data_IF_755077007653
#
_entry.id   IF_755077007653
#
_cell.length_a   1.000
_cell.length_b   1.000
_cell.length_c   1.000
_cell.angle_alpha   90.00
_cell.angle_beta   90.00
_cell.angle_gamma   90.00
#
_symmetry.space_group_name_H-M   'P 1'
#
loop_
_entity.id
_entity.type
_entity.pdbx_description
1 polymer ?
#
# COMPACT_ATOMS: atom_id res chain seq x y z
N UNK A 1 -14.71 -6.31 16.37
CA UNK A 1 -14.48 -5.24 15.58
C UNK A 1 -12.88 -5.84 14.78
N UNK A 2 -12.31 -4.75 13.43
CA UNK A 2 -11.60 -4.76 13.01
C UNK A 2 -10.51 -3.83 13.28
N UNK A 3 -9.26 -3.96 14.38
CA UNK A 3 -8.47 -2.75 13.96
C UNK A 3 -7.68 -2.01 13.41
N UNK A 4 -7.50 -0.94 13.53
CA UNK A 4 -6.35 -0.56 12.33
C UNK A 4 -5.36 -0.82 12.05
N UNK A 5 -4.51 -1.13 13.29
CA UNK A 5 -3.21 -2.37 13.03
C UNK A 5 -3.74 -3.79 11.70
N UNK A 6 -5.17 -4.23 12.28
CA UNK A 6 -5.07 -5.71 11.42
C UNK A 6 -5.34 -5.29 10.22
N UNK A 7 -5.95 -4.06 9.67
CA UNK A 7 -5.84 -3.20 8.36
C UNK A 7 -4.61 -3.19 7.78
N UNK A 8 -3.94 -2.39 8.73
CA UNK A 8 -2.35 -2.51 7.96
C UNK A 8 -1.58 -3.29 7.79
N UNK A 9 -1.99 -4.93 8.59
CA UNK A 9 -1.14 -5.89 8.14
C UNK A 9 -1.85 -7.07 7.48
N UNK A 10 -2.89 -6.63 6.72
CA UNK A 10 -3.68 -7.40 5.99
C UNK A 10 -4.39 -8.55 6.70
N UNK A 11 -4.97 -8.30 7.75
CA UNK A 11 -5.11 -9.36 8.71
C UNK A 11 -6.42 -9.32 8.94
N UNK A 12 -7.33 -8.88 8.41
CA UNK A 12 -9.12 -8.36 9.16
C UNK A 12 -9.65 -9.68 9.16
N UNK A 13 -9.54 -10.67 8.50
CA UNK A 13 -9.97 -11.83 8.47
C UNK A 13 -11.31 -11.36 7.67
N UNK A 14 -11.59 -11.05 6.50
CA UNK A 14 -13.00 -11.21 5.32
C UNK A 14 -12.20 -11.40 4.54
N UNK A 15 -13.30 -12.23 3.75
CA UNK A 15 -12.78 -13.22 2.35
C UNK A 15 -12.60 -12.30 1.45
N UNK A 16 -11.71 -12.55 0.74
CA UNK A 16 -11.38 -11.69 -0.07
C UNK A 16 -10.56 -12.14 -1.30
N UNK A 17 -10.37 -11.66 -2.95
CA UNK A 17 -10.55 -12.82 -4.31
C UNK A 17 -9.29 -11.16 -5.05
N UNK A 18 -8.30 -11.35 -4.76
CA UNK A 18 -7.03 -10.52 -5.02
C UNK A 18 -6.58 -10.64 -6.86
N UNK A 19 -7.43 -11.50 -7.28
CA UNK A 19 -7.14 -11.56 -8.89
C UNK A 19 -7.29 -10.94 -9.97
N UNK A 20 -6.49 -10.19 -10.36
CA UNK A 20 -6.70 -8.99 -11.45
C UNK A 20 -6.82 -9.07 -12.60
N UNK A 21 -7.17 -10.69 -12.80
CA UNK A 21 -7.22 -11.32 -14.35
C UNK A 21 -9.02 -11.94 -14.25
N UNK A 22 -8.97 -11.98 -13.17
CA UNK A 22 -10.82 -12.05 -13.37
C UNK A 22 -11.87 -10.83 -12.87
N UNK A 23 -12.74 -10.98 -13.54
CA UNK A 23 -13.36 -9.32 -14.18
C UNK A 23 -14.57 -9.24 -12.80
N UNK A 24 -14.61 -10.84 -11.85
CA UNK A 24 -15.49 -11.31 -11.04
C UNK A 24 -14.68 -11.13 -9.43
N UNK A 25 -13.75 -10.74 -9.42
CA UNK A 25 -12.84 -10.77 -8.53
C UNK A 25 -13.12 -9.51 -7.75
N UNK A 26 -12.82 -9.62 -6.19
CA UNK A 26 -13.00 -8.57 -5.45
C UNK A 26 -12.35 -7.33 -5.48
N UNK A 27 -11.02 -7.53 -5.84
CA UNK A 27 -10.60 -6.18 -6.49
C UNK A 27 -11.09 -5.23 -7.69
N UNK A 28 -11.53 -6.19 -8.53
CA UNK A 28 -12.36 -5.71 -9.64
C UNK A 28 -13.67 -5.29 -9.33
N UNK A 29 -14.44 -5.82 -8.91
CA UNK A 29 -15.39 -5.53 -8.35
C UNK A 29 -15.74 -3.89 -7.74
N UNK A 30 -15.20 -3.87 -6.66
CA UNK A 30 -14.41 -2.69 -5.88
C UNK A 30 -14.08 -1.35 -6.74
N UNK A 31 -13.75 -1.59 -7.54
CA UNK A 31 -13.74 -0.49 -8.30
C UNK A 31 -14.57 0.01 -9.60
N UNK A 32 -15.44 -0.78 -9.66
CA UNK A 32 -17.04 -0.83 -10.09
C UNK A 32 -18.64 -0.76 -9.68
N UNK A 33 -18.09 -0.72 -8.06
CA UNK A 33 -19.42 -0.30 -7.58
C UNK A 33 -19.83 0.96 -7.61
N UNK A 34 -21.49 1.11 -7.57
CA UNK A 34 -21.75 2.77 -7.94
C UNK A 34 -21.71 2.78 -6.14
N UNK A 35 -21.15 3.84 -5.33
CA UNK A 35 -21.03 4.20 -3.95
C UNK A 35 -22.58 4.56 -3.47
N UNK A 36 -22.59 4.16 -2.25
CA UNK A 36 -24.04 4.53 -1.69
C UNK A 36 -23.72 6.03 -1.62
N UNK A 37 -24.44 6.98 -1.22
CA UNK A 37 -24.17 8.36 -1.26
C UNK A 37 -23.70 8.50 0.30
N UNK A 38 -22.71 9.62 0.06
CA UNK A 38 -22.36 9.57 1.31
C UNK A 38 -21.02 8.84 2.06
N UNK A 39 -20.71 7.07 1.22
CA UNK A 39 -19.30 6.88 1.30
C UNK A 39 -18.65 6.95 0.13
N UNK A 40 -17.66 6.24 0.48
CA UNK A 40 -16.61 6.09 -0.47
C UNK A 40 -16.95 4.42 -1.29
N UNK A 41 -16.23 4.04 -2.97
CA UNK A 41 -16.70 2.89 -3.15
C UNK A 41 -16.02 1.59 -2.01
N UNK A 42 -14.69 1.92 -1.62
CA UNK A 42 -14.06 1.24 -0.75
C UNK A 42 -15.34 1.08 0.70
N UNK A 43 -15.84 1.79 1.48
CA UNK A 43 -16.73 1.70 2.48
C UNK A 43 -18.25 0.77 1.79
N UNK A 44 -18.84 1.55 0.38
CA UNK A 44 -19.60 0.34 0.15
C UNK A 44 -19.53 -0.32 -0.18
N UNK A 45 -18.04 -1.27 -0.81
CA UNK A 45 -18.11 -2.57 -1.16
C UNK A 45 -17.61 -3.33 0.01
N UNK A 46 -16.48 -2.70 1.49
CA UNK A 46 -16.79 -3.52 2.40
C UNK A 46 -17.39 -3.81 3.42
N UNK A 47 -19.14 -3.28 3.02
CA UNK A 47 -20.28 -3.76 3.60
C UNK A 47 -21.07 -5.06 2.68
N UNK A 48 -20.90 -5.53 1.27
CA UNK A 48 -20.74 -6.56 1.03
C UNK A 48 -20.09 -8.01 1.34
N UNK A 49 -19.08 -7.54 1.80
CA UNK A 49 -18.33 -8.64 2.32
C UNK A 49 -18.60 -9.32 3.79
N UNK A 50 -18.02 -10.41 3.63
CA UNK A 50 -18.58 -11.96 4.59
C UNK A 50 -16.66 -12.19 5.52
N UNK A 51 -16.93 -12.58 6.57
CA UNK A 51 -15.97 -12.95 7.01
C UNK A 51 -15.16 -14.72 7.11
N UNK A 52 -14.13 -14.70 6.52
CA UNK A 52 -13.50 -16.05 6.90
C UNK A 52 -12.96 -16.72 7.81
N UNK A 53 -12.34 -15.83 8.87
CA UNK A 53 -11.51 -16.16 10.11
C UNK A 53 -11.76 -14.68 10.77
N UNK A 54 -11.16 -15.07 11.88
CA UNK A 54 -11.11 -14.17 13.21
C UNK A 54 -10.01 -13.19 12.93
N UNK A 55 -10.39 -11.66 13.13
CA UNK A 55 -9.57 -10.82 12.89
C UNK A 55 -8.17 -10.91 13.29
N UNK A 56 -7.08 -11.20 12.58
CA UNK A 56 -5.65 -10.83 13.51
C UNK A 56 -5.10 -12.96 12.70
N UNK A 57 -6.01 -13.50 12.27
CA UNK A 57 -5.40 -15.01 12.59
C UNK A 57 -5.16 -15.44 10.92
N UNK A 58 -5.64 -14.57 9.78
CA UNK A 58 -5.31 -14.88 9.05
C UNK A 58 -4.90 -14.05 7.90
N UNK A 59 -3.61 -13.96 7.32
CA UNK A 59 -3.15 -13.18 6.62
C UNK A 59 -3.66 -13.35 4.80
N UNK A 60 -4.13 -12.28 4.28
CA UNK A 60 -4.84 -12.34 2.97
C UNK A 60 -4.17 -10.88 2.30
N UNK A 61 -3.61 -10.75 1.11
CA UNK A 61 -3.17 -9.56 0.98
C UNK A 61 -4.15 -8.91 0.38
N UNK A 62 -5.38 -7.71 0.42
CA UNK A 62 -6.21 -7.18 0.24
C UNK A 62 -6.25 -5.66 -0.22
N UNK A 63 -6.28 -5.26 -0.96
CA UNK A 63 -6.34 -3.73 -1.77
C UNK A 63 -7.52 -3.25 -1.12
N UNK A 64 -8.23 -3.65 -0.56
CA UNK A 64 -9.60 -3.00 0.01
C UNK A 64 -8.73 -2.78 1.69
N UNK A 65 -8.31 -3.47 1.90
CA UNK A 65 -7.96 -2.98 3.17
C UNK A 65 -7.20 -1.69 3.63
N UNK A 66 -5.97 -1.18 2.17
CA UNK A 66 -5.21 -0.36 2.09
C UNK A 66 -6.10 1.07 1.60
N UNK A 67 -7.45 0.82 1.13
CA UNK A 67 -8.01 1.76 0.46
C UNK A 67 -8.80 2.29 2.16
N UNK A 68 -9.63 1.71 2.60
CA UNK A 68 -10.40 1.96 4.02
C UNK A 68 -9.06 2.26 5.34
N UNK A 69 -7.65 2.35 5.15
CA UNK A 69 -6.84 3.04 5.51
C UNK A 69 -6.52 4.12 5.33
N UNK A 70 -6.85 4.81 3.71
CA UNK A 70 -7.03 6.09 3.16
C UNK A 70 -8.12 6.82 3.30
N UNK A 71 -9.31 5.70 3.59
CA UNK A 71 -10.56 6.16 4.38
C UNK A 71 -10.49 6.97 5.56
N UNK A 72 -9.86 6.30 6.22
CA UNK A 72 -9.61 6.72 7.84
C UNK A 72 -8.89 7.82 7.59
N UNK A 73 -7.99 8.47 7.02
CA UNK A 73 -6.95 8.92 7.03
C UNK A 73 -7.26 10.59 6.38
N UNK A 74 -8.32 10.31 5.95
CA UNK A 74 -9.48 11.74 4.81
C UNK A 74 -10.37 11.97 6.32
N UNK A 75 -10.75 10.84 6.65
CA UNK A 75 -11.94 10.93 7.86
C UNK A 75 -11.14 11.91 8.97
N UNK A 76 -9.98 11.77 9.35
CA UNK A 76 -9.49 11.72 10.65
C UNK A 76 -8.78 13.44 10.46
N UNK A 77 -8.49 14.01 9.51
CA UNK A 77 -7.55 14.84 9.07
C UNK A 77 -8.69 16.01 8.39
N UNK A 78 -9.38 15.74 7.89
CA UNK A 78 -10.67 16.47 6.75
C UNK A 78 -9.81 17.08 4.77
N UNK A 79 -9.07 15.92 4.74
CA UNK A 79 -8.42 16.70 3.71
C UNK A 79 -8.06 15.10 3.02
N UNK A 80 -7.77 15.22 1.57
CA UNK A 80 -8.01 14.65 0.46
C UNK A 80 -6.74 13.57 0.87
N UNK A 81 -6.11 12.35 0.30
CA UNK A 81 -4.85 11.86 0.58
C UNK A 81 -3.81 12.59 -0.09
N UNK A 82 -4.40 13.13 -1.62
CA UNK A 82 -3.33 13.32 -2.39
C UNK A 82 -2.97 14.85 -1.54
N UNK A 83 -4.28 16.03 -0.87
CA UNK A 83 -3.42 17.39 -0.06
C UNK A 83 -2.77 16.63 1.52
N UNK A 84 -2.88 15.85 1.89
CA UNK A 84 -2.65 15.39 3.00
C UNK A 84 -0.87 14.60 3.00
N UNK A 85 -1.11 14.14 1.47
CA UNK A 85 0.11 13.80 1.19
C UNK A 85 1.28 14.76 0.75
N UNK A 86 1.11 15.67 -0.10
CA UNK A 86 1.56 16.86 -0.33
C UNK A 86 2.06 17.68 0.81
N UNK A 87 1.69 18.05 2.03
CA UNK A 87 1.99 18.34 2.86
C UNK A 87 2.96 17.45 4.07
N UNK A 88 2.76 16.49 4.07
CA UNK A 88 3.85 15.67 5.12
C UNK A 88 4.71 14.64 4.37
N UNK A 89 4.30 14.26 3.12
CA UNK A 89 5.37 13.77 2.25
C UNK A 89 6.33 14.78 0.54
N UNK A 90 5.14 15.34 -0.03
CA UNK A 90 5.72 15.86 -0.87
C UNK A 90 6.13 16.89 -1.09
N UNK A 91 5.88 17.55 -0.44
CA UNK A 91 7.20 19.11 0.09
C UNK A 91 8.08 18.97 0.49
N UNK A 92 7.99 18.26 1.98
CA UNK A 92 9.42 17.70 3.04
C UNK A 92 10.32 17.44 2.20
N UNK A 93 9.92 15.29 1.62
CA UNK A 93 10.64 15.10 0.75
C UNK A 93 11.62 15.58 -0.39
N UNK A 94 11.11 16.88 -0.71
CA UNK A 94 11.51 18.11 -2.09
C UNK A 94 10.91 17.30 -3.60
N UNK A 95 10.14 16.48 -3.75
CA UNK A 95 9.45 16.35 -4.97
C UNK A 95 9.96 17.61 -6.13
N UNK A 96 9.93 16.89 -7.32
CA UNK A 96 10.50 17.63 -8.57
C UNK A 96 9.52 17.58 -9.46
N UNK A 97 8.19 16.97 -9.02
CA UNK A 97 7.83 16.51 -10.17
C UNK A 97 6.03 16.69 -9.49
N UNK A 98 5.13 16.59 -10.30
CA UNK A 98 3.65 16.47 -9.74
C UNK A 98 3.27 15.44 -9.33
N UNK A 99 2.19 15.57 -8.44
CA UNK A 99 1.81 13.87 -7.93
C UNK A 99 0.58 13.99 -8.44
N UNK A 100 -0.10 12.66 -9.21
CA UNK A 100 -1.27 12.65 -9.79
C UNK A 100 -1.66 11.27 -8.69
N UNK A 101 -3.01 11.41 -8.08
CA UNK A 101 -3.98 10.33 -7.20
C UNK A 101 -5.24 10.38 -8.07
N UNK A 102 -5.70 8.79 -8.34
CA UNK A 102 -6.90 8.72 -9.07
C UNK A 102 -7.97 8.65 -7.70
N UNK A 103 -9.22 9.44 -7.93
CA UNK A 103 -10.24 9.81 -7.36
C UNK A 103 -11.00 7.76 -7.78
N UNK A 104 -11.68 7.71 -6.82
CA UNK A 104 -13.05 6.58 -6.66
C UNK A 104 -14.21 7.24 -8.17
N UNK A 105 -14.76 6.67 -7.52
CA UNK A 105 -16.17 7.25 -8.46
C UNK A 105 -17.13 8.34 -7.72
N UNK A 106 -16.99 8.30 -7.06
CA UNK A 106 -17.66 9.57 -5.98
C UNK A 106 -16.67 11.23 -6.74
N UNK A 107 -15.49 10.89 -7.27
CA UNK A 107 -14.83 12.43 -7.50
C UNK A 107 -14.10 13.09 -5.97
N UNK A 108 -14.49 12.51 -5.05
CA UNK A 108 -14.45 12.85 -3.74
C UNK A 108 -13.13 12.10 -2.66
N UNK A 109 -13.10 10.85 -2.68
CA UNK A 109 -12.00 9.96 -2.23
C UNK A 109 -10.76 9.95 -3.00
N UNK A 110 -9.91 9.69 -2.39
CA UNK A 110 -8.44 8.85 -3.08
C UNK A 110 -8.74 7.39 -3.33
N UNK A 111 -8.09 6.92 -4.06
CA UNK A 111 -7.76 5.80 -4.47
C UNK A 111 -6.66 5.26 -3.25
N UNK A 112 -6.79 5.14 -2.03
CA UNK A 112 -5.40 4.45 -1.09
C UNK A 112 -4.79 3.75 -1.20
N UNK A 113 -5.72 2.33 -2.26
CA UNK A 113 -4.29 1.28 -2.81
C UNK A 113 -3.82 1.04 -3.63
N UNK A 114 -4.27 2.26 -5.11
CA UNK A 114 -3.35 2.23 -5.87
C UNK A 114 -3.47 3.84 -6.47
N UNK A 115 -2.72 3.64 -7.59
CA UNK A 115 -3.00 4.61 -9.19
C UNK A 115 -2.56 6.01 -8.38
N UNK A 116 -1.33 5.96 -8.06
CA UNK A 116 -0.25 6.67 -7.67
C UNK A 116 0.65 7.12 -8.88
N UNK A 117 0.96 8.33 -9.41
CA UNK A 117 1.73 8.88 -10.52
C UNK A 117 2.60 9.54 -9.84
N UNK A 118 3.73 9.38 -10.43
CA UNK A 118 5.21 10.25 -9.93
C UNK A 118 6.07 9.85 -10.94
N UNK A 119 7.28 10.59 -11.07
CA UNK A 119 8.44 10.69 -11.40
C UNK A 119 9.35 9.28 -10.44
N UNK A 120 9.93 9.09 -11.99
CA UNK A 120 10.96 7.53 -11.00
C UNK A 120 11.70 8.30 -10.21
N UNK A 121 12.28 9.82 -10.09
CA UNK A 121 13.47 10.36 -9.27
C UNK A 121 12.19 10.63 -7.59
N UNK A 122 10.80 10.87 -7.91
CA UNK A 122 10.73 11.10 -6.51
C UNK A 122 10.00 10.12 -6.37
N UNK A 123 9.83 8.62 -6.67
CA UNK A 123 10.03 7.32 -5.73
C UNK A 123 10.91 7.32 -5.01
N UNK A 124 12.46 7.38 -6.12
CA UNK A 124 13.53 7.15 -5.03
C UNK A 124 13.16 8.44 -3.84
N UNK A 125 13.08 9.55 -3.74
CA UNK A 125 12.89 10.66 -2.93
C UNK A 125 12.18 10.24 -1.92
N UNK A 126 11.11 9.55 -1.96
CA UNK A 126 9.97 8.69 -1.19
C UNK A 126 10.76 7.89 -0.56
N UNK A 127 11.66 6.96 -1.11
CA UNK A 127 12.24 5.29 -0.43
C UNK A 127 13.68 6.53 0.60
N UNK A 128 14.07 7.65 -0.05
CA UNK A 128 15.09 8.47 0.64
C UNK A 128 14.58 8.82 2.02
N UNK A 129 13.14 9.68 1.97
CA UNK A 129 12.47 9.80 2.97
C UNK A 129 12.18 9.17 4.03
N UNK A 130 11.98 8.14 3.36
CA UNK A 130 11.12 6.89 4.56
C UNK A 130 13.01 6.42 5.38
N UNK A 131 14.04 5.70 4.64
CA UNK A 131 15.05 5.66 4.84
C UNK A 131 15.67 6.61 6.19
N UNK A 132 15.60 7.86 5.67
CA UNK A 132 16.03 9.01 7.14
C UNK A 132 14.94 9.12 8.09
N UNK A 133 13.69 8.30 7.97
CA UNK A 133 13.12 8.21 9.10
C UNK A 133 12.02 9.16 9.31
N UNK A 134 12.03 9.43 8.09
CA UNK A 134 10.67 10.67 7.71
C UNK A 134 10.68 12.18 7.92
N UNK A 135 11.71 12.51 8.18
CA UNK A 135 12.45 13.76 8.77
C UNK A 135 11.50 15.11 9.33
N UNK A 136 10.91 14.10 10.55
CA UNK A 136 10.56 14.06 11.56
C UNK A 136 8.86 14.62 11.68
N UNK A 137 8.14 14.00 10.52
CA UNK A 137 7.04 13.97 9.82
C UNK A 137 5.93 13.05 10.73
N UNK A 138 7.12 12.31 10.75
CA UNK A 138 6.37 10.70 11.40
C UNK A 138 6.99 10.47 12.89
N UNK A 139 6.47 9.97 14.07
CA UNK A 139 7.43 9.73 15.25
C UNK A 139 8.61 8.75 14.79
N UNK A 140 9.17 9.37 15.53
CA UNK A 140 10.78 8.04 15.70
C UNK A 140 11.17 6.73 15.60
N UNK A 141 11.53 6.23 14.84
CA UNK A 141 11.54 4.80 14.69
C UNK A 141 9.82 3.83 14.04
N UNK A 142 8.73 4.85 13.88
CA UNK A 142 8.35 4.61 13.03
C UNK A 142 8.47 3.60 11.87
N UNK A 143 9.34 3.83 11.08
CA UNK A 143 9.45 3.03 9.84
C UNK A 143 10.02 1.76 10.05
N UNK A 144 10.78 1.80 11.23
CA UNK A 144 11.95 0.41 11.65
C UNK A 144 10.42 -0.40 12.39
N UNK A 145 9.64 0.10 12.72
CA UNK A 145 8.82 -0.77 12.93
C UNK A 145 7.60 -0.96 11.91
N UNK A 146 7.42 -0.26 10.84
CA UNK A 146 6.61 -0.49 10.06
C UNK A 146 6.85 -1.68 8.95
N UNK A 147 8.74 -0.97 9.01
CA UNK A 147 8.97 -2.13 7.93
C UNK A 147 9.45 -3.47 8.66
N UNK A 148 9.34 -3.36 9.56
CA UNK A 148 9.90 -5.40 10.63
C UNK A 148 8.45 -6.13 10.35
N UNK A 149 8.90 -7.44 10.58
CA UNK A 149 8.06 -8.44 10.34
C UNK A 149 7.03 -8.30 11.41
N UNK A 150 5.34 -8.13 11.04
CA UNK A 150 4.32 -7.98 11.75
C UNK A 150 4.06 -9.31 11.91
N UNK A 151 3.74 -10.09 10.48
CA UNK A 151 3.19 -10.99 9.77
C UNK A 151 4.30 -11.92 9.43
N UNK A 152 4.84 -12.99 9.97
CA UNK A 152 5.86 -13.96 8.98
C UNK A 152 5.43 -14.97 8.12
N UNK A 153 6.02 -14.88 7.19
CA UNK A 153 5.94 -16.11 6.24
C UNK A 153 6.81 -17.24 6.22
N UNK A 154 5.93 -18.17 5.66
CA UNK A 154 7.11 -19.95 5.68
C UNK A 154 8.71 -19.43 5.18
N UNK A 155 9.01 -18.73 4.07
CA UNK A 155 10.17 -18.17 3.54
C UNK A 155 10.96 -17.40 4.89
N UNK A 156 12.13 -18.09 5.53
CA UNK A 156 12.91 -16.98 6.27
C UNK A 156 12.93 -15.44 5.81
N UNK A 157 12.48 -14.81 6.87
CA UNK A 157 12.96 -13.37 6.42
C UNK A 157 11.70 -12.65 5.86
N UNK A 158 10.84 -13.37 5.27
CA UNK A 158 10.14 -13.05 4.23
C UNK A 158 9.01 -12.45 5.22
N UNK A 159 8.09 -11.79 5.08
CA UNK A 159 6.61 -11.42 5.65
C UNK A 159 5.99 -9.91 5.12
N UNK A 160 5.18 -9.44 5.99
CA UNK A 160 4.29 -8.32 5.54
C UNK A 160 4.76 -7.42 6.92
N UNK A 161 4.71 -6.32 7.22
CA UNK A 161 4.81 -5.07 8.29
C UNK A 161 3.05 -4.41 7.61
N UNK A 162 3.19 -3.00 8.28
CA UNK A 162 2.15 -2.28 8.25
C UNK A 162 2.40 -1.47 7.01
N UNK A 163 1.75 -1.99 5.76
CA UNK A 163 1.56 -1.79 4.60
C UNK A 163 2.79 -1.97 4.04
N UNK A 164 4.18 -2.80 4.31
CA UNK A 164 5.25 -2.87 3.81
C UNK A 164 5.60 -3.93 3.23
N UNK A 165 6.04 -4.62 2.43
CA UNK A 165 6.58 -6.28 2.15
C UNK A 165 7.89 -6.30 2.72
N UNK A 166 8.14 -7.39 3.63
CA UNK A 166 9.91 -6.92 4.45
C UNK A 166 10.42 -8.33 4.26
N UNK A 167 11.66 -8.24 4.02
CA UNK A 167 13.08 -9.34 3.38
C UNK A 167 13.96 -9.73 4.00
N UNK A 168 14.72 -10.42 3.70
CA UNK A 168 15.88 -10.89 4.55
C UNK A 168 16.69 -9.87 5.03
N UNK A 169 17.58 -9.66 6.39
CA UNK A 169 18.54 -8.74 6.42
C UNK A 169 17.94 -7.43 6.94
N UNK A 170 16.52 -7.33 7.23
CA UNK A 170 16.17 -6.17 7.60
C UNK A 170 15.52 -5.22 6.79
N UNK A 171 16.22 -5.52 5.29
CA UNK A 171 15.73 -4.75 4.36
C UNK A 171 13.42 -5.08 4.02
N UNK A 172 13.06 -3.98 3.43
CA UNK A 172 11.44 -3.40 3.51
C UNK A 172 11.16 -2.94 1.83
N UNK A 173 9.67 -2.81 1.63
CA UNK A 173 9.89 -1.89 0.33
C UNK A 173 7.91 -2.14 -0.24
N UNK A 174 7.84 -1.33 -0.94
CA UNK A 174 6.64 -1.72 -2.03
C UNK A 174 6.63 -2.40 -2.97
N UNK A 175 5.57 -3.22 -3.58
CA UNK A 175 5.64 -3.53 -4.47
C UNK A 175 4.35 -3.06 -5.21
N UNK A 176 4.00 -2.85 -6.27
CA UNK A 176 3.25 -2.88 -7.62
C UNK A 176 2.80 -3.49 -8.33
N UNK A 177 1.27 -3.99 -8.95
CA UNK A 177 1.30 -4.69 -10.05
C UNK A 177 1.97 -4.25 -11.54
N UNK A 178 2.39 -4.77 -12.54
CA UNK A 178 3.62 -4.68 -13.54
C UNK A 178 4.58 -4.42 -13.06
N UNK A 179 5.43 -4.27 -11.32
CA UNK A 179 6.65 -4.66 -11.17
C UNK A 179 6.99 -3.25 -11.19
N UNK A 180 6.39 -2.23 -11.00
CA UNK A 180 6.98 -1.55 -9.76
C UNK A 180 7.32 -1.77 -8.57
N UNK A 181 8.72 -1.31 -8.00
CA UNK A 181 9.00 -1.43 -6.90
C UNK A 181 9.72 -0.43 -6.07
N UNK A 182 9.53 0.02 -5.04
CA UNK A 182 10.60 0.84 -3.97
C UNK A 182 10.94 -0.42 -2.72
N UNK A 183 12.34 -0.49 -2.75
CA UNK A 183 12.93 -1.12 -1.62
C UNK A 183 14.19 -0.48 -0.95
N UNK A 184 14.14 -0.85 0.04
CA UNK A 184 14.92 0.14 1.47
C UNK A 184 15.90 -1.05 2.04
N UNK A 185 16.98 -0.95 1.80
CA UNK A 185 18.17 -1.59 2.34
C UNK A 185 19.00 -0.91 3.35
N UNK A 186 17.82 -0.46 4.67
CA UNK A 186 18.81 0.39 5.89
C UNK A 186 19.96 0.34 6.24
N UNK A 187 20.49 -0.84 6.44
CA UNK A 187 21.89 -1.08 6.36
C UNK A 187 22.73 -1.02 5.76
N UNK A 188 22.49 -0.74 4.85
CA UNK A 188 22.92 -0.21 3.73
C UNK A 188 22.74 1.41 2.96
N UNK A 189 22.32 1.76 3.83
CA UNK A 189 21.91 2.90 2.96
C UNK A 189 21.32 3.03 1.81
N UNK A 190 20.38 2.08 1.40
CA UNK A 190 20.47 1.94 -0.16
C UNK A 190 18.83 1.76 -0.36
N UNK A 191 18.38 2.77 -1.17
CA UNK A 191 17.18 2.62 -2.02
C UNK A 191 16.92 2.40 -3.36
N UNK A 192 16.47 1.41 -3.71
CA UNK A 192 16.40 0.62 -5.12
C UNK A 192 14.89 1.11 -5.47
N UNK A 193 14.43 2.10 -7.02
CA UNK A 193 13.44 1.94 -7.10
C UNK A 193 13.46 1.76 -8.69
N UNK A 194 12.07 0.97 -9.28
CA UNK A 194 12.03 0.50 -10.56
C UNK A 194 10.87 1.18 -11.36
N UNK A 195 10.44 1.32 -12.18
CA UNK A 195 9.05 1.22 -13.03
C UNK A 195 9.55 0.64 -13.77
N UNK A 196 8.21 -0.44 -14.62
CA UNK A 196 8.36 -1.15 -15.33
C UNK A 196 7.04 -1.57 -15.94
N UNK A 197 6.73 -1.89 -16.79
CA UNK A 197 5.85 -2.53 -17.69
C UNK A 197 5.13 -3.59 -17.94
N UNK A 198 5.47 -4.32 -17.15
CA UNK A 198 5.23 -5.85 -17.16
C UNK A 198 4.01 -6.82 -18.12
N UNK A 199 4.16 -7.74 -18.85
CA UNK A 199 3.33 -7.90 -19.67
C UNK A 199 1.53 -8.44 -18.89
N UNK A 200 1.74 -8.52 -17.69
CA UNK A 200 0.73 -8.81 -16.92
C UNK A 200 1.22 -7.92 -15.34
N UNK A 201 0.00 -8.43 -14.79
CA UNK A 201 -0.78 -7.37 -13.86
C UNK A 201 0.61 -8.38 -12.37
N UNK A 202 0.65 -9.23 -12.42
CA UNK A 202 1.35 -10.23 -11.26
C UNK A 202 2.51 -11.18 -12.31
N UNK A 203 3.52 -11.25 -12.33
CA UNK A 203 4.30 -12.32 -12.82
C UNK A 203 5.33 -12.52 -12.44
N UNK A 204 5.17 -13.95 -11.70
CA UNK A 204 6.40 -15.01 -10.42
C UNK A 204 7.64 -14.93 -11.10
N UNK A 205 7.96 -14.96 -11.98
CA UNK A 205 9.21 -15.23 -12.71
C UNK A 205 9.73 -13.91 -12.64
N UNK A 206 9.37 -12.61 -13.45
CA UNK A 206 9.85 -11.50 -13.36
C UNK A 206 9.88 -10.91 -11.84
N UNK A 207 8.89 -11.31 -11.08
CA UNK A 207 9.08 -10.93 -9.15
C UNK A 207 10.64 -11.44 -8.48
N UNK A 208 10.48 -12.87 -9.23
CA UNK A 208 11.54 -13.85 -8.51
C UNK A 208 12.89 -13.27 -8.76
N UNK A 209 13.03 -12.49 -10.60
CA UNK A 209 13.91 -12.04 -10.74
C UNK A 209 14.21 -10.66 -9.90
N UNK A 210 13.12 -9.55 -9.88
CA UNK A 210 13.66 -8.65 -9.50
C UNK A 210 13.95 -8.81 -7.64
N UNK A 211 13.66 -10.29 -6.90
CA UNK A 211 14.15 -10.15 -6.16
C UNK A 211 15.71 -10.41 -5.61
N UNK A 212 16.14 -10.79 -6.55
CA UNK A 212 17.80 -11.40 -6.97
C UNK A 212 18.86 -10.27 -7.24
N UNK A 213 17.70 -9.31 -7.35
CA UNK A 213 19.10 -7.82 -7.63
C UNK A 213 19.12 -7.44 -6.18
#
# INVERSE_FOLDING_TARGET
GVTVEQLATMTSGVKWNEDYTDPNSDVARMLTVAPVAGESQSVTYARTLTREAPAGEKWVYKTLETNLLGDLVEAATGKTLAAYAKEKIVDPAGFAGPLFWMTDLTGRSDIGGCCLSLRLSDYARFGQFVLEGGQGVVPAGWFARAGANQVAFPAPGFGYGYQWWTYPAGAFGAQGIFGQSITLVPERGLVVTVVSNWPRASDRALAARRLAL
#
